data_IF_161796974425
#
_entry.id   IF_161796974425
#
_cell.length_a   1.000
_cell.length_b   1.000
_cell.length_c   1.000
_cell.angle_alpha   90.00
_cell.angle_beta   90.00
_cell.angle_gamma   90.00
#
_symmetry.space_group_name_H-M   'P 1'
#
loop_
_entity.id
_entity.type
_entity.pdbx_description
1 polymer ?
#
# COMPACT_ATOMS: atom_id res chain seq x y z
N UNK A 1 26.95 2.56 -1.30
CA UNK A 1 26.02 1.84 -1.37
C UNK A 1 25.64 0.88 0.01
N UNK A 2 24.73 0.95 1.02
CA UNK A 2 24.35 -0.02 1.75
C UNK A 2 23.83 -1.56 1.34
N UNK A 3 24.31 -2.49 1.44
CA UNK A 3 24.28 -3.64 1.42
C UNK A 3 23.27 -4.16 1.79
N UNK A 4 23.21 -4.25 2.89
CA UNK A 4 22.00 -4.55 3.86
C UNK A 4 22.11 -3.79 5.51
N UNK A 5 21.51 -4.27 6.32
CA UNK A 5 21.29 -4.10 8.20
C UNK A 5 21.73 -5.25 8.49
N UNK A 6 22.49 -5.35 9.95
CA UNK A 6 22.70 -6.68 10.55
C UNK A 6 21.70 -6.58 11.86
N UNK A 7 20.84 -7.51 12.27
CA UNK A 7 20.21 -7.42 13.28
C UNK A 7 20.54 -8.54 14.46
N UNK A 8 20.34 -7.96 15.68
CA UNK A 8 20.42 -9.14 16.91
C UNK A 8 19.04 -9.02 17.14
N UNK A 9 18.28 -10.03 17.76
CA UNK A 9 17.28 -10.30 17.98
C UNK A 9 17.27 -11.29 18.98
N UNK A 10 16.30 -11.05 20.25
CA UNK A 10 16.09 -11.62 21.64
C UNK A 10 14.37 -12.07 21.98
N UNK A 11 14.38 -13.28 21.25
CA UNK A 11 12.79 -13.57 20.89
C UNK A 11 12.54 -14.22 22.08
N UNK A 12 11.56 -14.11 22.88
CA UNK A 12 11.12 -14.53 24.21
C UNK A 12 9.73 -15.43 24.67
N UNK A 13 9.50 -16.52 25.26
CA UNK A 13 8.09 -17.18 25.21
C UNK A 13 8.23 -17.96 23.93
N UNK A 14 9.14 -18.50 23.75
CA UNK A 14 8.84 -19.35 22.40
C UNK A 14 8.67 -21.10 22.90
N UNK A 15 8.05 -21.31 21.59
CA UNK A 15 7.51 -22.41 21.82
C UNK A 15 8.06 -23.72 21.67
N UNK A 16 7.73 -25.16 21.62
CA UNK A 16 8.68 -26.34 21.06
C UNK A 16 8.24 -26.19 19.82
N UNK A 17 9.67 -26.64 19.38
CA UNK A 17 10.21 -26.42 17.97
C UNK A 17 10.52 -25.61 16.84
N UNK A 18 10.74 -24.42 17.77
CA UNK A 18 11.25 -23.25 17.33
C UNK A 18 12.61 -23.54 16.50
N UNK A 19 13.22 -24.17 17.11
CA UNK A 19 14.52 -24.20 16.62
C UNK A 19 14.56 -25.23 15.05
N UNK A 20 13.90 -26.14 14.84
CA UNK A 20 13.27 -26.94 13.39
C UNK A 20 13.03 -25.40 12.50
N UNK A 21 12.32 -24.42 12.79
CA UNK A 21 11.36 -23.57 11.77
C UNK A 21 12.40 -22.20 11.79
N UNK A 22 13.46 -22.38 12.53
CA UNK A 22 14.91 -21.77 12.97
C UNK A 22 16.04 -21.84 11.17
N UNK A 23 16.07 -23.66 11.56
CA UNK A 23 16.69 -24.32 10.24
C UNK A 23 15.93 -24.05 9.05
N UNK A 24 14.70 -24.33 9.12
CA UNK A 24 14.10 -23.88 7.75
C UNK A 24 14.79 -22.48 7.38
N UNK A 25 14.34 -21.12 7.97
CA UNK A 25 14.34 -19.90 7.68
C UNK A 25 15.82 -19.86 7.05
N UNK A 26 16.52 -20.69 7.83
CA UNK A 26 18.36 -20.47 7.50
C UNK A 26 18.57 -21.00 5.74
N UNK A 27 17.80 -22.16 5.53
CA UNK A 27 18.49 -22.75 4.85
C UNK A 27 17.40 -22.32 3.27
N UNK A 28 15.79 -22.10 3.61
CA UNK A 28 14.73 -21.71 2.79
C UNK A 28 14.82 -20.07 2.50
N UNK A 29 14.94 -19.40 3.73
CA UNK A 29 14.56 -18.07 3.31
C UNK A 29 13.18 -17.70 4.11
N UNK A 30 12.37 -16.75 3.46
CA UNK A 30 11.30 -16.14 4.03
C UNK A 30 10.99 -15.29 2.75
N UNK A 31 9.23 -14.90 2.42
CA UNK A 31 8.82 -14.28 1.46
C UNK A 31 9.28 -12.87 1.96
N UNK A 32 9.70 -12.27 0.87
CA UNK A 32 10.27 -10.23 0.53
C UNK A 32 8.85 -9.78 0.80
N UNK A 33 8.16 -10.15 2.21
CA UNK A 33 6.92 -8.82 1.89
C UNK A 33 7.10 -7.09 2.21
N UNK A 34 6.50 -6.58 1.86
CA UNK A 34 6.53 -5.16 2.46
C UNK A 34 5.69 -5.63 3.87
N UNK A 35 6.13 -5.22 5.15
CA UNK A 35 5.78 -5.52 6.35
C UNK A 35 4.97 -4.49 6.89
N UNK A 36 4.10 -4.75 7.92
CA UNK A 36 3.10 -3.69 8.13
C UNK A 36 3.18 -1.85 8.83
N UNK A 37 4.59 -1.89 8.57
CA UNK A 37 5.06 -0.78 8.88
C UNK A 37 4.76 0.20 7.59
N UNK A 38 4.87 -0.12 6.37
CA UNK A 38 4.49 0.53 5.17
C UNK A 38 3.15 0.87 5.01
N UNK A 39 1.89 -0.01 5.66
CA UNK A 39 0.46 0.32 5.35
C UNK A 39 0.13 1.20 6.71
N UNK A 40 0.96 1.78 8.00
CA UNK A 40 0.57 2.99 8.59
C UNK A 40 -0.48 2.05 9.89
N UNK A 41 -1.62 2.58 9.76
CA UNK A 41 -3.02 2.44 10.62
C UNK A 41 -3.54 1.90 9.71
N UNK A 42 -4.70 1.07 10.95
CA UNK A 42 -5.75 0.39 10.05
C UNK A 42 -6.86 1.14 10.70
N UNK A 43 -8.22 1.00 10.02
CA UNK A 43 -9.54 1.37 10.79
C UNK A 43 -10.10 0.27 10.36
N UNK A 44 -11.07 -0.05 11.22
CA UNK A 44 -11.94 -1.23 11.07
C UNK A 44 -11.69 -2.86 10.10
N UNK A 45 -10.40 -2.81 10.27
CA UNK A 45 -9.77 -3.90 9.45
C UNK A 45 -8.70 -3.59 8.27
N UNK A 46 -9.55 -2.25 7.78
CA UNK A 46 -7.93 -2.16 6.52
C UNK A 46 -7.20 -1.14 6.69
N UNK A 47 -6.43 -0.89 6.47
CA UNK A 47 -5.31 0.20 5.91
C UNK A 47 -5.64 1.35 5.35
N UNK A 48 -6.01 2.57 5.91
CA UNK A 48 -6.17 3.59 5.78
C UNK A 48 -4.95 4.48 4.57
N UNK A 49 -3.89 4.39 4.44
CA UNK A 49 -2.60 4.41 3.83
C UNK A 49 -2.93 3.92 2.22
N UNK A 50 -3.67 2.36 2.65
CA UNK A 50 -3.69 1.42 1.38
C UNK A 50 -4.91 2.37 0.59
N UNK A 51 -6.20 2.30 1.25
CA UNK A 51 -7.76 2.79 0.26
C UNK A 51 -7.13 4.15 -0.18
N UNK A 52 -6.49 5.14 0.64
CA UNK A 52 -6.52 6.25 0.06
C UNK A 52 -5.57 6.35 -1.05
N UNK A 53 -4.23 5.62 -1.20
CA UNK A 53 -3.69 5.28 -2.33
C UNK A 53 -4.51 4.43 -3.49
N UNK A 54 -4.98 3.40 -3.13
CA UNK A 54 -6.50 3.42 -4.26
C UNK A 54 -6.95 4.09 -5.03
N UNK A 55 -7.46 5.42 -4.03
CA UNK A 55 -8.47 6.33 -4.88
C UNK A 55 -7.56 7.05 -5.58
N UNK A 56 -6.64 7.87 -4.89
CA UNK A 56 -5.43 8.39 -5.32
C UNK A 56 -5.39 8.01 -6.86
N UNK A 57 -4.91 6.67 -7.28
CA UNK A 57 -4.37 5.77 -8.03
C UNK A 57 -5.42 5.66 -9.30
N UNK A 58 -6.52 5.82 -8.76
CA UNK A 58 -7.94 5.64 -9.31
C UNK A 58 -8.37 6.79 -10.15
N UNK A 59 -7.86 8.27 -9.69
CA UNK A 59 -8.17 9.47 -9.99
C UNK A 59 -9.47 10.09 -8.70
N UNK A 60 -9.88 9.20 -8.06
CA UNK A 60 -11.17 9.64 -7.47
C UNK A 60 -10.38 10.28 -6.09
N UNK A 61 -10.30 11.67 -6.63
CA UNK A 61 -9.84 12.47 -5.13
C UNK A 61 -10.64 12.88 -4.07
N UNK A 62 -12.31 12.91 -4.66
CA UNK A 62 -12.99 13.23 -3.37
C UNK A 62 -12.82 11.68 -2.39
N UNK A 63 -12.82 10.84 -3.05
CA UNK A 63 -13.03 9.20 -1.84
C UNK A 63 -11.45 9.85 -1.04
N UNK A 64 -10.28 10.03 -2.07
CA UNK A 64 -8.95 10.09 -1.40
C UNK A 64 -9.09 11.56 -0.10
N UNK A 65 -9.82 12.43 -0.62
CA UNK A 65 -9.70 13.25 0.69
C UNK A 65 -10.74 13.15 1.95
N UNK A 66 -11.67 12.18 1.16
CA UNK A 66 -13.03 11.70 2.47
C UNK A 66 -12.59 10.77 3.60
N UNK A 67 -11.56 9.77 2.87
CA UNK A 67 -10.55 8.55 3.81
C UNK A 67 -9.59 9.43 4.52
N UNK A 68 -9.10 10.16 3.88
CA UNK A 68 -8.19 10.96 4.67
C UNK A 68 -8.65 11.94 5.77
N UNK A 69 -9.59 12.63 5.59
CA UNK A 69 -10.33 13.20 6.91
C UNK A 69 -11.65 12.14 7.47
N UNK A 70 -11.16 11.40 7.65
CA UNK A 70 -11.84 10.61 8.55
C UNK A 70 -11.30 10.42 9.95
N UNK A 71 -12.50 10.77 10.53
CA UNK A 71 -12.25 10.49 12.35
C UNK A 71 -11.20 9.35 12.70
N UNK A 72 -10.12 8.79 12.86
CA UNK A 72 -9.74 7.90 13.43
C UNK A 72 -9.36 7.59 14.92
N UNK A 73 -10.18 8.06 15.55
CA UNK A 73 -9.99 7.51 17.13
C UNK A 73 -11.05 6.98 17.17
N UNK A 74 -11.07 5.68 18.26
CA UNK A 74 -12.06 4.49 19.01
C UNK A 74 -12.65 5.64 19.96
N UNK A 75 -12.19 6.75 20.63
CA UNK A 75 -12.97 7.21 21.82
C UNK A 75 -13.90 8.09 21.77
N UNK A 76 -14.34 8.10 19.70
CA UNK A 76 -14.59 8.74 19.30
C UNK A 76 -15.99 8.53 18.57
N UNK A 77 -16.94 7.18 18.90
CA UNK A 77 -17.65 6.63 18.10
C UNK A 77 -18.82 7.46 17.32
N UNK A 78 -19.48 8.70 18.00
CA UNK A 78 -20.54 9.53 17.94
C UNK A 78 -19.51 10.23 16.31
N UNK A 79 -18.11 10.54 16.63
CA UNK A 79 -17.39 11.15 15.19
C UNK A 79 -17.81 10.30 13.79
N UNK A 80 -17.65 8.94 14.32
CA UNK A 80 -17.79 7.81 13.24
C UNK A 80 -19.11 7.76 12.81
N UNK A 81 -20.12 8.14 13.55
CA UNK A 81 -21.79 8.39 13.03
C UNK A 81 -22.30 9.05 11.97
N UNK A 82 -21.49 10.65 12.64
CA UNK A 82 -21.37 11.91 11.95
C UNK A 82 -21.02 11.79 10.61
N UNK A 83 -19.58 10.84 10.49
CA UNK A 83 -18.78 10.47 9.39
C UNK A 83 -19.37 9.83 8.24
N UNK A 84 -20.06 8.94 8.84
CA UNK A 84 -20.83 7.60 8.07
C UNK A 84 -22.50 8.06 7.48
N UNK A 85 -22.67 9.37 8.54
CA UNK A 85 -24.02 10.03 7.86
C UNK A 85 -23.74 10.82 6.61
N UNK A 86 -22.62 12.01 6.74
CA UNK A 86 -22.29 12.81 5.72
C UNK A 86 -21.99 12.24 4.35
N UNK A 87 -21.58 10.84 4.67
CA UNK A 87 -21.06 10.11 3.64
C UNK A 87 -22.18 9.45 2.69
N UNK A 88 -23.15 8.88 3.41
CA UNK A 88 -24.38 8.40 3.01
C UNK A 88 -25.20 9.90 2.02
N UNK A 89 -25.15 10.52 2.73
CA UNK A 89 -26.26 12.22 2.52
C UNK A 89 -25.73 13.23 1.81
N UNK A 90 -24.07 13.15 2.28
CA UNK A 90 -23.85 14.16 1.33
C UNK A 90 -23.73 15.92 2.05
N UNK A 91 -24.82 16.06 3.24
CA UNK A 91 -24.90 16.88 3.38
C UNK A 91 -23.76 17.56 4.18
N UNK A 92 -22.72 18.46 4.14
CA UNK A 92 -21.52 18.85 4.83
C UNK A 92 -21.94 20.06 5.56
N UNK A 93 -23.09 20.88 5.61
CA UNK A 93 -23.59 21.67 6.45
C UNK A 93 -23.92 20.88 7.42
N UNK A 94 -24.76 20.07 7.14
CA UNK A 94 -25.41 18.85 8.73
C UNK A 94 -24.15 17.72 9.40
N UNK A 95 -23.25 17.91 8.78
CA UNK A 95 -21.79 17.57 9.73
C UNK A 95 -21.48 18.90 10.62
N UNK A 96 -20.93 19.64 10.32
CA UNK A 96 -20.78 20.91 10.78
C UNK A 96 -21.81 21.35 12.00
N UNK A 97 -22.97 21.34 11.54
CA UNK A 97 -24.28 21.93 12.54
C UNK A 97 -23.42 20.82 13.81
N UNK A 98 -23.85 19.43 13.56
CA UNK A 98 -23.23 17.96 14.89
C UNK A 98 -21.85 19.23 15.36
N UNK A 99 -20.91 19.03 14.38
CA UNK A 99 -19.61 19.31 15.15
C UNK A 99 -19.08 20.99 15.68
N UNK A 100 -20.36 21.43 15.70
CA UNK A 100 -20.84 22.59 16.47
C UNK A 100 -20.61 22.62 17.78
N UNK A 101 -21.12 21.09 17.95
CA UNK A 101 -22.18 20.87 19.54
C UNK A 101 -21.35 20.34 20.00
N UNK A 102 -19.88 19.56 19.84
CA UNK A 102 -18.60 18.89 20.31
C UNK A 102 -17.98 19.46 21.20
N UNK A 103 -17.28 19.26 22.70
CA UNK A 103 -16.33 20.15 22.99
C UNK A 103 -15.07 20.24 21.91
N UNK A 104 -14.22 21.62 22.43
CA UNK A 104 -13.45 22.27 21.79
C UNK A 104 -12.38 20.98 22.01
N UNK A 105 -11.86 20.03 22.55
CA UNK A 105 -10.37 19.36 22.23
C UNK A 105 -11.37 18.31 21.25
N UNK A 106 -12.37 17.83 20.96
CA UNK A 106 -12.66 17.24 20.16
C UNK A 106 -12.80 17.57 18.52
N UNK A 107 -12.99 19.35 18.91
CA UNK A 107 -13.48 19.56 17.39
C UNK A 107 -11.54 19.97 16.86
N UNK A 108 -11.22 19.92 17.79
CA UNK A 108 -9.52 20.07 17.42
C UNK A 108 -8.82 18.80 17.03
N UNK A 109 -9.44 17.99 17.53
CA UNK A 109 -9.21 16.26 17.33
C UNK A 109 -9.96 16.12 15.33
N UNK A 110 -10.92 17.02 15.35
CA UNK A 110 -11.75 16.94 13.93
C UNK A 110 -11.76 17.89 13.15
N UNK A 111 -10.65 18.72 13.17
CA UNK A 111 -9.69 19.81 12.24
C UNK A 111 -10.01 19.74 11.00
N UNK A 112 -9.19 19.07 10.41
CA UNK A 112 -8.83 18.40 9.08
C UNK A 112 -10.32 18.19 8.60
N UNK A 113 -11.23 17.23 9.16
CA UNK A 113 -12.44 17.33 8.63
C UNK A 113 -13.48 18.64 8.74
N UNK A 114 -13.38 19.13 9.66
CA UNK A 114 -14.15 20.05 9.55
C UNK A 114 -13.94 21.87 8.68
N UNK A 115 -12.62 21.51 8.22
CA UNK A 115 -11.80 22.38 7.22
C UNK A 115 -12.53 21.65 5.65
N UNK A 116 -12.41 20.35 5.70
CA UNK A 116 -12.88 19.86 4.29
C UNK A 116 -14.40 19.84 4.03
N UNK A 117 -15.12 19.83 5.24
CA UNK A 117 -16.68 20.28 4.85
C UNK A 117 -16.92 21.95 5.16
N UNK A 118 -16.31 22.61 5.57
CA UNK A 118 -16.43 24.01 4.99
C UNK A 118 -16.10 24.34 3.55
N UNK A 119 -15.10 23.87 3.27
CA UNK A 119 -14.41 24.52 1.81
C UNK A 119 -15.50 23.70 1.15
N UNK A 120 -15.50 22.03 1.29
CA UNK A 120 -16.64 21.53 -0.20
C UNK A 120 -18.25 22.04 0.01
N UNK A 121 -18.60 22.10 0.92
CA UNK A 121 -19.96 22.41 1.64
C UNK A 121 -21.33 21.36 0.66
N UNK A 122 -22.36 21.65 1.04
CA UNK A 122 -23.24 20.84 0.28
C UNK A 122 -22.90 20.63 -1.29
N UNK A 123 -23.36 19.58 -1.65
CA UNK A 123 -23.46 19.37 -3.28
C UNK A 123 -21.92 19.66 -4.13
N UNK A 124 -20.94 19.49 -3.49
CA UNK A 124 -19.80 19.67 -4.24
C UNK A 124 -19.46 18.49 -5.20
N UNK A 125 -18.84 19.21 -6.22
CA UNK A 125 -18.73 18.78 -7.48
C UNK A 125 -16.83 18.29 -7.11
N UNK A 126 -16.59 17.15 -8.00
CA UNK A 126 -15.16 16.81 -8.80
C UNK A 126 -14.42 17.91 -8.74
N UNK A 127 -14.19 18.91 -9.22
CA UNK A 127 -13.19 19.96 -9.12
C UNK A 127 -13.70 20.78 -8.21
N UNK A 128 -14.00 21.06 -7.09
CA UNK A 128 -14.23 21.49 -6.00
C UNK A 128 -13.34 20.67 -4.55
N UNK A 129 -13.49 19.15 -4.94
CA UNK A 129 -12.92 18.43 -4.24
C UNK A 129 -11.19 18.24 -4.80
N UNK A 130 -11.37 18.50 -5.85
CA UNK A 130 -9.60 18.79 -6.27
C UNK A 130 -9.12 20.25 -6.00
N UNK A 131 -9.85 21.35 -5.44
CA UNK A 131 -9.10 22.86 -5.21
C UNK A 131 -9.14 22.57 -3.80
N UNK A 132 -9.50 21.43 -2.95
CA UNK A 132 -9.55 21.48 -1.79
C UNK A 132 -8.86 20.41 -1.35
N UNK A 133 -8.07 20.16 -2.13
CA UNK A 133 -6.73 19.40 -1.76
C UNK A 133 -5.60 20.40 -1.55
N UNK A 134 -5.03 21.41 -2.75
CA UNK A 134 -4.69 22.92 -2.06
C UNK A 134 -5.11 23.43 -1.02
N UNK A 135 -6.25 23.85 -0.48
CA UNK A 135 -6.79 25.17 0.53
C UNK A 135 -6.92 24.06 1.61
N UNK A 136 -6.54 22.71 2.10
CA UNK A 136 -6.16 21.80 2.92
C UNK A 136 -4.63 21.55 3.12
N UNK A 137 -3.75 22.71 2.43
CA UNK A 137 -2.59 22.80 2.54
C UNK A 137 -1.70 21.14 2.29
N UNK A 138 -2.55 20.13 2.15
CA UNK A 138 -1.94 18.81 2.23
C UNK A 138 -0.39 18.54 2.42
N UNK A 139 0.04 17.80 3.22
CA UNK A 139 1.27 17.13 2.98
C UNK A 139 1.38 16.86 1.73
N UNK A 140 2.62 17.41 0.86
CA UNK A 140 2.77 16.90 -0.53
C UNK A 140 3.66 15.17 -0.72
N UNK A 141 4.33 15.18 0.56
CA UNK A 141 5.00 13.59 1.05
C UNK A 141 4.08 12.72 0.80
N UNK A 142 2.60 12.87 1.59
CA UNK A 142 1.58 12.11 1.61
C UNK A 142 1.18 11.72 0.31
N UNK A 143 1.08 12.28 -0.99
CA UNK A 143 0.80 12.01 -2.41
C UNK A 143 1.93 11.05 -2.79
N UNK A 144 2.82 10.75 -2.05
CA UNK A 144 3.63 10.25 -2.81
C UNK A 144 3.60 8.75 -1.78
N UNK A 145 3.60 9.17 -0.32
CA UNK A 145 3.11 7.41 0.33
C UNK A 145 2.13 6.43 0.28
N UNK A 146 1.18 7.34 0.01
CA UNK A 146 -0.39 6.75 0.10
C UNK A 146 -0.29 5.67 -1.20
N UNK A 147 0.36 6.37 -2.30
CA UNK A 147 0.02 5.42 -3.77
C UNK A 147 1.46 4.25 -3.58
N UNK A 148 2.17 4.22 -2.64
CA UNK A 148 3.20 3.87 -2.57
C UNK A 148 2.70 2.29 -1.54
N UNK A 149 1.88 2.71 -0.60
CA UNK A 149 1.20 1.56 0.28
C UNK A 149 0.47 0.55 -0.32
N UNK A 150 -0.50 1.43 -1.18
CA UNK A 150 -1.51 0.38 -1.92
C UNK A 150 -0.55 -0.41 -2.88
N UNK A 151 0.87 0.05 -3.95
CA UNK A 151 1.50 -0.49 -4.80
C UNK A 151 2.38 -1.82 -4.12
N UNK A 152 2.67 -1.29 -2.93
CA UNK A 152 2.97 -2.48 -2.04
C UNK A 152 2.31 -3.49 -1.23
N UNK A 153 0.91 -3.05 -1.19
CA UNK A 153 -0.39 -3.86 -0.92
C UNK A 153 -0.51 -4.56 -1.91
N UNK A 154 -0.54 -4.53 -3.25
CA UNK A 154 -0.63 -5.35 -4.22
C UNK A 154 0.30 -6.18 -4.60
N UNK A 155 1.41 -5.65 -4.61
CA UNK A 155 2.91 -6.74 -4.57
C UNK A 155 2.64 -8.12 -3.72
N UNK A 156 2.32 -7.59 -2.18
CA UNK A 156 1.92 -8.56 -1.12
C UNK A 156 1.47 -9.46 -1.42
N UNK A 157 0.19 -9.11 -2.30
CA UNK A 157 -1.18 -10.19 -2.71
C UNK A 157 -1.07 -11.27 -3.89
N UNK A 158 0.27 -10.01 -4.95
CA UNK A 158 0.90 -10.79 -6.07
C UNK A 158 1.85 -12.18 -5.46
N UNK A 159 3.38 -11.76 -4.44
CA UNK A 159 3.41 -12.75 -3.89
C UNK A 159 3.22 -13.83 -3.38
N UNK A 160 2.26 -13.94 -2.76
CA UNK A 160 1.19 -14.67 -1.93
C UNK A 160 0.71 -15.04 -2.63
N UNK A 161 0.35 -14.72 -4.14
CA UNK A 161 -0.48 -15.76 -5.25
C UNK A 161 0.04 -16.38 -5.73
N UNK A 162 1.70 -15.53 -6.25
CA UNK A 162 2.44 -16.32 -6.81
C UNK A 162 2.96 -17.95 -6.22
N UNK A 163 3.30 -17.68 -5.05
CA UNK A 163 4.14 -18.47 -4.25
C UNK A 163 2.72 -19.84 -3.65
N UNK A 164 1.43 -19.31 -3.68
CA UNK A 164 0.20 -20.41 -3.30
C UNK A 164 0.03 -21.31 -4.75
N UNK A 165 -0.08 -20.61 -5.99
CA UNK A 165 -0.51 -21.10 -7.10
C UNK A 165 0.64 -22.05 -8.10
N UNK A 166 2.11 -21.19 -7.47
CA UNK A 166 3.48 -21.90 -7.85
C UNK A 166 4.08 -22.53 -7.47
N UNK A 167 4.03 -22.59 -5.96
CA UNK A 167 5.05 -23.17 -5.30
C UNK A 167 6.22 -22.63 -5.17
N UNK A 168 7.47 -23.12 -4.29
CA UNK A 168 8.76 -22.84 -4.95
C UNK A 168 9.79 -23.03 -5.45
N UNK A 169 9.11 -23.35 -6.56
CA UNK A 169 9.86 -24.01 -8.09
C UNK A 169 9.71 -22.73 -9.29
N UNK A 170 11.31 -21.96 -9.53
CA UNK A 170 10.62 -21.61 -11.03
C UNK A 170 9.89 -22.21 -11.47
N UNK A 171 8.88 -21.62 -12.91
CA UNK A 171 8.20 -21.66 -14.06
C UNK A 171 7.85 -21.21 -14.68
N UNK A 172 7.62 -21.66 -16.22
CA UNK A 172 7.89 -20.66 -17.58
C UNK A 172 6.41 -19.64 -17.16
N UNK A 173 6.81 -18.59 -17.94
CA UNK A 173 6.25 -17.08 -17.42
C UNK A 173 6.58 -16.27 -16.16
N UNK A 174 7.81 -17.08 -15.28
CA UNK A 174 8.23 -15.84 -14.01
C UNK A 174 9.00 -15.30 -14.99
N UNK A 175 9.40 -14.17 -14.22
CA UNK A 175 10.58 -13.29 -14.37
C UNK A 175 11.80 -13.87 -13.17
N UNK A 176 12.91 -13.89 -13.99
CA UNK A 176 14.16 -13.85 -13.06
C UNK A 176 15.09 -12.52 -13.44
N UNK A 177 15.74 -12.67 -12.30
CA UNK A 177 17.13 -11.92 -12.63
C UNK A 177 18.34 -12.69 -13.52
N UNK A 178 18.79 -12.03 -14.46
CA UNK A 178 20.11 -12.48 -14.82
C UNK A 178 21.29 -11.73 -15.06
N UNK A 179 22.46 -12.21 -14.36
CA UNK A 179 23.55 -11.69 -14.70
C UNK A 179 24.42 -12.22 -13.83
N UNK A 180 25.63 -11.97 -13.39
CA UNK A 180 26.89 -11.87 -12.56
C UNK A 180 26.72 -10.23 -11.85
N UNK A 181 27.51 -10.88 -10.36
CA UNK A 181 27.87 -9.59 -9.75
C UNK A 181 27.02 -8.63 -8.95
N UNK A 182 26.87 -7.74 -7.95
CA UNK A 182 26.29 -7.32 -7.65
C UNK A 182 25.07 -6.65 -8.45
N UNK A 183 25.38 -6.26 -9.37
CA UNK A 183 24.21 -6.27 -10.78
C UNK A 183 23.12 -7.17 -10.89
N UNK A 184 21.82 -7.12 -10.33
CA UNK A 184 20.98 -8.33 -10.49
C UNK A 184 19.50 -7.35 -11.72
N UNK A 185 20.30 -7.00 -12.74
CA UNK A 185 20.13 -5.69 -14.07
C UNK A 185 19.43 -5.97 -14.66
N UNK A 186 19.39 -7.58 -15.36
CA UNK A 186 18.49 -7.52 -16.54
C UNK A 186 17.58 -8.86 -16.10
N UNK A 187 16.69 -8.25 -16.54
CA UNK A 187 15.29 -9.57 -16.58
C UNK A 187 15.52 -9.89 -17.75
N UNK A 188 14.92 -11.69 -17.61
CA UNK A 188 14.15 -12.67 -18.25
C UNK A 188 13.37 -13.24 -17.89
N UNK A 189 12.01 -13.25 -18.81
CA UNK A 189 11.45 -14.18 -18.76
C UNK A 189 11.71 -15.59 -19.14
N UNK A 190 11.08 -16.78 -18.15
CA UNK A 190 11.35 -17.84 -18.32
C UNK A 190 10.67 -18.29 -19.45
N UNK A 191 10.93 -19.38 -20.81
CA UNK A 191 9.91 -19.45 -21.56
C UNK A 191 9.06 -20.96 -21.77
N UNK A 192 10.16 -22.08 -20.88
CA UNK A 192 9.72 -23.17 -20.88
C UNK A 192 10.05 -23.66 -19.42
N UNK A 193 9.77 -24.76 -18.57
CA UNK A 193 9.37 -25.54 -17.76
C UNK A 193 10.77 -26.17 -17.41
N UNK A 194 11.24 -26.93 -19.16
CA UNK A 194 12.65 -27.14 -18.95
C UNK A 194 13.96 -26.14 -18.48
N UNK A 195 13.24 -25.21 -19.23
CA UNK A 195 14.36 -23.42 -19.11
C UNK A 195 14.39 -23.33 -17.30
N UNK A 196 13.23 -23.55 -16.49
CA UNK A 196 13.01 -22.86 -15.54
C UNK A 196 14.12 -23.87 -14.27
N UNK A 197 14.18 -25.02 -14.57
CA UNK A 197 15.45 -26.19 -13.92
C UNK A 197 16.45 -25.69 -13.79
N UNK A 198 16.59 -24.24 -14.38
CA UNK A 198 18.25 -23.54 -14.26
C UNK A 198 18.09 -22.68 -13.18
N UNK A 199 16.98 -22.10 -13.03
CA UNK A 199 16.61 -21.19 -11.95
C UNK A 199 16.12 -21.72 -10.52
N UNK A 200 16.64 -20.93 -9.33
CA UNK A 200 15.49 -20.91 -8.16
C UNK A 200 14.68 -19.80 -7.74
N UNK A 201 14.02 -20.28 -6.81
CA UNK A 201 13.53 -19.11 -6.26
C UNK A 201 13.65 -17.84 -5.72
N UNK A 202 14.93 -17.75 -5.43
CA UNK A 202 15.79 -16.30 -4.83
C UNK A 202 15.65 -15.42 -6.39
N UNK A 203 15.70 -15.52 -7.72
CA UNK A 203 16.16 -15.31 -9.01
C UNK A 203 14.83 -14.76 -9.44
N UNK A 204 13.58 -15.39 -9.02
CA UNK A 204 12.32 -14.83 -9.50
C UNK A 204 12.44 -13.32 -8.70
N UNK A 205 11.82 -12.34 -9.58
CA UNK A 205 11.39 -11.18 -9.63
C UNK A 205 9.89 -10.78 -9.43
N UNK A 206 9.25 -10.11 -8.77
CA UNK A 206 8.16 -9.48 -9.22
C UNK A 206 7.80 -8.07 -9.75
N UNK A 207 7.27 -7.49 -10.59
CA UNK A 207 7.02 -5.95 -10.87
C UNK A 207 5.71 -5.38 -9.78
N UNK A 208 6.32 -4.40 -9.35
CA UNK A 208 5.70 -3.52 -8.58
C UNK A 208 4.97 -2.41 -9.60
N UNK A 209 3.95 -2.45 -9.00
CA UNK A 209 2.77 -1.50 -9.50
C UNK A 209 3.37 0.30 -9.46
N UNK A 210 3.66 1.09 -10.91
CA UNK A 210 4.01 1.99 -10.59
C UNK A 210 4.78 2.58 -12.35
N UNK A 211 4.89 3.88 -12.75
CA UNK A 211 5.15 3.64 -13.92
C UNK A 211 6.89 3.33 -14.42
N UNK A 212 6.92 2.67 -15.38
CA UNK A 212 8.63 2.25 -15.81
C UNK A 212 9.37 3.42 -15.73
N UNK A 213 10.59 3.37 -15.00
CA UNK A 213 11.30 4.72 -15.07
C UNK A 213 11.95 4.28 -16.05
N UNK A 214 13.10 5.05 -16.99
CA UNK A 214 14.12 4.81 -17.24
C UNK A 214 15.11 4.56 -16.74
N UNK A 215 15.53 3.47 -17.32
CA UNK A 215 16.88 2.69 -16.52
C UNK A 215 16.73 1.83 -16.94
N UNK A 216 17.25 0.81 -15.75
CA UNK A 216 17.58 -0.64 -15.41
C UNK A 216 16.62 -1.74 -15.18
N UNK A 217 16.15 -2.79 -15.54
CA UNK A 217 15.76 -3.76 -15.14
C UNK A 217 14.19 -3.44 -15.41
N UNK A 218 13.99 -3.31 -16.57
CA UNK A 218 12.87 -2.90 -17.86
C UNK A 218 11.74 -4.23 -18.10
N UNK A 219 10.82 -4.18 -17.23
CA UNK A 219 10.04 -5.57 -17.49
C UNK A 219 9.78 -6.10 -19.48
N UNK A 220 9.44 -4.35 -19.87
CA UNK A 220 8.99 -4.61 -21.79
C UNK A 220 10.26 -5.28 -22.11
N UNK A 221 11.78 -5.30 -21.55
CA UNK A 221 13.01 -5.27 -22.15
C UNK A 221 13.01 -7.14 -21.96
N UNK A 222 12.02 -7.71 -21.01
CA UNK A 222 11.93 -9.33 -20.85
C UNK A 222 11.13 -9.94 -21.36
N UNK A 223 10.65 -9.01 -22.92
CA UNK A 223 9.40 -9.82 -23.66
C UNK A 223 8.07 -9.61 -22.61
N UNK A 224 7.80 -9.14 -21.48
CA UNK A 224 6.27 -8.52 -21.36
C UNK A 224 6.07 -7.62 -22.08
N UNK A 225 4.65 -7.75 -22.47
CA UNK A 225 3.86 -6.72 -23.44
C UNK A 225 3.20 -6.47 -21.73
N UNK A 226 3.56 -4.59 -21.45
CA UNK A 226 3.03 -4.59 -20.49
C UNK A 226 1.36 -3.51 -20.47
N UNK A 227 1.29 -3.17 -22.13
CA UNK A 227 -0.14 -2.88 -22.53
C UNK A 227 -0.85 -3.83 -22.37
N UNK A 228 -0.86 -5.01 -22.73
CA UNK A 228 -1.53 -6.44 -22.40
C UNK A 228 -2.17 -6.92 -20.83
N UNK A 229 -1.23 -5.82 -19.68
CA UNK A 229 -1.44 -6.41 -18.38
C UNK A 229 -2.60 -5.27 -17.86
#
# INVERSE_FOLDING_TARGET
MLMGNWFGLRIRGVCEGASQKLKSLQTVGFINYFGMQRFGFEVDGASVPVLIGGALLAGDIKMALQLWARPSDSNTAFARDMYEEWMRDGRATKALQRLKTLPRPIQEKLKLWKELLEYVGDDADEPKYREAVKHLNLPKAMLHLFPTAYSACLWNRLASRRIRDGGLCVRAGDLVAVGAGDNFEKLKRVESDEEACQYTINDIRLPQLGLQREGICRVSDAGVDVQKL
#
